data_IF_150837606316
#
_entry.id   IF_150837606316
#
_cell.length_a   1.000
_cell.length_b   1.000
_cell.length_c   1.000
_cell.angle_alpha   90.00
_cell.angle_beta   90.00
_cell.angle_gamma   90.00
#
_symmetry.space_group_name_H-M   'P 1'
#
loop_
_entity.id
_entity.type
_entity.pdbx_description
1 polymer ?
#
# COMPACT_ATOMS: atom_id res chain seq x y z
N UNK A 1 -15.67 -18.10 -9.84
CA UNK A 1 -17.03 -17.79 -9.62
C UNK A 1 -17.13 -16.62 -10.71
N UNK A 2 -17.58 -16.69 -12.02
CA UNK A 2 -17.52 -15.48 -13.23
C UNK A 2 -18.11 -14.66 -12.51
N UNK A 3 -17.88 -13.43 -13.01
CA UNK A 3 -18.52 -12.16 -12.32
C UNK A 3 -20.24 -12.35 -13.26
N UNK A 4 -20.73 -12.87 -13.97
CA UNK A 4 -21.78 -13.21 -14.70
C UNK A 4 -23.01 -13.79 -13.64
N UNK A 5 -22.20 -14.65 -12.47
CA UNK A 5 -23.31 -15.35 -11.54
C UNK A 5 -23.83 -14.65 -10.17
N UNK A 6 -23.26 -13.00 -10.34
CA UNK A 6 -23.51 -11.79 -9.21
C UNK A 6 -25.10 -11.58 -9.48
N UNK A 7 -26.17 -11.72 -9.14
CA UNK A 7 -27.26 -11.69 -9.71
C UNK A 7 -27.35 -10.19 -9.06
N UNK A 8 -27.69 -9.62 -10.01
CA UNK A 8 -27.74 -8.12 -10.18
C UNK A 8 -29.51 -8.28 -9.80
N UNK A 9 -29.71 -7.52 -8.68
CA UNK A 9 -31.04 -7.22 -7.86
C UNK A 9 -31.16 -6.68 -8.22
N UNK A 10 -32.53 -5.80 -8.92
CA UNK A 10 -33.08 -4.49 -9.16
C UNK A 10 -33.27 -4.38 -7.68
N UNK A 11 -33.24 -3.02 -7.31
CA UNK A 11 -33.39 -2.09 -6.04
C UNK A 11 -34.51 -2.26 -5.52
N UNK A 12 -34.76 -2.94 -4.51
CA UNK A 12 -36.19 -3.65 -3.84
C UNK A 12 -36.43 -2.06 -3.19
N UNK A 13 -37.53 -1.28 -3.26
CA UNK A 13 -38.05 -0.29 -2.09
C UNK A 13 -37.84 -0.80 -0.90
N UNK A 14 -36.64 0.07 0.26
CA UNK A 14 -36.84 -0.27 1.44
C UNK A 14 -35.68 -1.28 1.79
N UNK A 15 -34.39 -1.35 0.58
CA UNK A 15 -32.77 -1.67 1.15
C UNK A 15 -32.38 -0.21 1.12
N UNK A 16 -31.36 -0.11 2.31
CA UNK A 16 -30.67 1.24 2.82
C UNK A 16 -29.15 0.79 1.49
N UNK A 17 -29.57 1.89 1.01
CA UNK A 17 -28.03 2.25 0.10
C UNK A 17 -26.94 2.49 1.02
N UNK A 18 -25.73 1.80 0.61
CA UNK A 18 -24.61 2.18 1.19
C UNK A 18 -24.00 3.46 0.76
N UNK A 19 -23.17 4.43 1.92
CA UNK A 19 -22.63 5.25 1.13
C UNK A 19 -21.24 5.66 1.08
N UNK A 20 -20.78 5.88 0.11
CA UNK A 20 -19.27 5.64 -0.36
C UNK A 20 -18.63 7.10 -0.54
N UNK A 21 -17.93 7.37 -0.15
CA UNK A 21 -16.62 8.58 -0.33
C UNK A 21 -15.58 8.05 -1.02
N UNK A 22 -16.00 8.75 -1.91
CA UNK A 22 -14.59 8.90 -3.07
C UNK A 22 -13.95 10.43 -2.62
N UNK A 23 -12.43 9.83 -2.26
CA UNK A 23 -11.73 11.35 -1.62
C UNK A 23 -10.65 11.36 -3.51
N UNK A 24 -10.83 12.00 -3.88
CA UNK A 24 -10.11 12.05 -5.63
C UNK A 24 -10.21 13.80 -6.18
N UNK A 25 -10.33 13.44 -7.21
CA UNK A 25 -10.74 14.89 -8.05
C UNK A 25 -11.99 14.99 -7.80
N UNK A 26 -12.45 16.32 -8.58
CA UNK A 26 -14.02 16.30 -9.18
C UNK A 26 -14.83 15.07 -9.84
N UNK A 27 -16.09 15.22 -9.67
CA UNK A 27 -16.93 13.49 -10.13
C UNK A 27 -17.39 15.27 -11.29
N UNK A 28 -17.23 15.06 -12.63
CA UNK A 28 -18.39 15.47 -13.37
C UNK A 28 -19.68 14.92 -13.80
N UNK A 29 -20.68 15.13 -12.79
CA UNK A 29 -21.78 14.54 -12.83
C UNK A 29 -22.40 14.18 -14.36
N UNK A 30 -22.45 14.99 -15.59
CA UNK A 30 -23.17 14.93 -16.34
C UNK A 30 -22.22 14.17 -17.18
N UNK A 31 -21.54 13.33 -16.95
CA UNK A 31 -20.90 11.94 -17.52
C UNK A 31 -21.36 10.44 -16.82
N UNK A 32 -21.73 10.27 -16.07
CA UNK A 32 -22.40 9.57 -15.17
C UNK A 32 -23.80 9.70 -15.83
N UNK A 33 -23.94 7.54 -15.68
CA UNK A 33 -25.15 7.29 -16.38
C UNK A 33 -26.68 7.55 -15.17
N UNK A 34 -26.08 7.69 -13.59
CA UNK A 34 -26.75 8.12 -12.29
C UNK A 34 -26.33 9.12 -11.97
N UNK A 35 -26.31 10.32 -12.40
CA UNK A 35 -25.82 11.42 -11.54
C UNK A 35 -26.56 11.57 -10.32
N UNK A 36 -27.67 11.62 -9.76
CA UNK A 36 -28.33 11.83 -8.79
C UNK A 36 -27.82 10.86 -7.58
N UNK A 37 -26.62 10.12 -7.95
CA UNK A 37 -26.37 9.01 -6.86
C UNK A 37 -25.45 10.05 -6.05
N UNK A 38 -24.68 11.28 -6.73
CA UNK A 38 -23.62 11.91 -6.05
C UNK A 38 -24.23 12.89 -5.58
N UNK A 39 -24.90 12.38 -4.08
CA UNK A 39 -25.80 13.33 -2.92
C UNK A 39 -24.54 14.75 -2.46
N UNK A 40 -23.48 14.67 -2.88
CA UNK A 40 -23.04 16.05 -2.28
C UNK A 40 -21.40 15.88 -2.92
N UNK A 41 -20.93 17.28 -2.96
CA UNK A 41 -19.36 17.27 -3.67
C UNK A 41 -18.75 18.52 -2.60
N UNK A 42 -17.83 18.05 -2.15
CA UNK A 42 -16.82 19.10 -0.65
C UNK A 42 -15.70 19.50 -1.17
N UNK A 43 -15.07 20.66 -1.38
CA UNK A 43 -14.11 21.07 -1.64
C UNK A 43 -13.18 21.51 -0.96
N UNK A 44 -12.18 20.85 -0.61
CA UNK A 44 -10.88 20.90 0.34
C UNK A 44 -9.44 21.82 0.01
N UNK A 45 -9.41 22.50 -1.26
CA UNK A 45 -8.47 23.27 -1.89
C UNK A 45 -9.35 24.23 -2.46
N UNK A 46 -8.89 25.91 -2.35
CA UNK A 46 -9.76 26.85 -2.69
C UNK A 46 -9.97 27.24 -4.56
N UNK A 47 -8.76 27.15 -5.22
CA UNK A 47 -8.54 28.15 -6.06
C UNK A 47 -7.77 27.53 -7.58
N UNK A 48 -8.41 26.02 -7.95
CA UNK A 48 -8.14 25.77 -9.18
C UNK A 48 -9.35 24.77 -9.49
N UNK A 49 -10.21 25.30 -10.71
CA UNK A 49 -10.94 25.26 -11.77
C UNK A 49 -9.86 23.75 -12.41
N UNK A 50 -10.56 22.20 -12.46
CA UNK A 50 -10.45 21.51 -13.20
C UNK A 50 -10.73 21.49 -14.60
N UNK A 51 -9.83 22.29 -15.79
CA UNK A 51 -10.40 22.39 -16.67
C UNK A 51 -10.33 21.11 -18.00
N UNK A 52 -11.03 19.74 -16.92
CA UNK A 52 -10.65 18.55 -17.88
C UNK A 52 -12.30 18.13 -18.11
N UNK A 53 -12.38 17.69 -19.06
CA UNK A 53 -13.86 17.12 -19.48
C UNK A 53 -13.83 15.81 -18.67
N UNK A 54 -13.02 15.11 -18.42
CA UNK A 54 -13.04 13.80 -17.70
C UNK A 54 -11.87 13.36 -16.98
N UNK A 55 -12.44 13.68 -15.72
CA UNK A 55 -11.46 13.39 -14.35
C UNK A 55 -11.03 12.30 -14.12
N UNK A 56 -9.86 11.70 -13.44
CA UNK A 56 -9.72 10.64 -12.91
C UNK A 56 -11.06 9.92 -11.65
N UNK A 57 -11.13 10.88 -11.11
CA UNK A 57 -12.66 10.90 -10.09
C UNK A 57 -14.11 10.27 -10.99
N UNK A 58 -14.22 10.76 -11.97
CA UNK A 58 -15.44 10.34 -12.83
C UNK A 58 -15.22 9.18 -13.54
N UNK A 59 -13.80 8.77 -13.67
CA UNK A 59 -13.40 7.18 -14.27
C UNK A 59 -14.03 6.32 -13.17
N UNK A 60 -13.58 6.78 -11.87
CA UNK A 60 -13.77 6.04 -10.53
C UNK A 60 -15.43 5.75 -10.58
N UNK A 61 -16.02 6.49 -10.17
CA UNK A 61 -17.78 6.46 -10.10
C UNK A 61 -18.35 5.69 -11.80
N UNK A 62 -17.72 5.89 -12.74
CA UNK A 62 -18.18 5.16 -13.53
C UNK A 62 -17.62 3.70 -13.83
N UNK A 63 -16.43 3.34 -13.58
CA UNK A 63 -16.57 2.03 -13.14
C UNK A 63 -17.40 1.20 -12.43
N UNK A 64 -17.87 2.25 -10.73
CA UNK A 64 -18.81 1.78 -10.06
C UNK A 64 -20.32 1.36 -10.90
N UNK A 65 -20.26 2.54 -11.42
CA UNK A 65 -22.31 2.64 -12.01
C UNK A 65 -22.11 1.20 -13.10
N UNK A 66 -20.92 0.90 -13.60
CA UNK A 66 -20.91 -0.54 -14.82
C UNK A 66 -21.18 -1.62 -13.51
N UNK A 67 -20.72 -1.66 -12.28
CA UNK A 67 -21.01 -3.07 -11.82
C UNK A 67 -21.60 -3.26 -10.55
N UNK A 68 -22.00 -1.86 -10.26
CA UNK A 68 -23.16 -2.31 -9.29
C UNK A 68 -23.87 -0.75 -8.98
N UNK A 69 -24.70 -1.53 -8.45
CA UNK A 69 -26.59 -0.23 -8.44
C UNK A 69 -26.76 0.26 -7.10
N UNK A 70 -26.48 -0.13 -6.11
CA UNK A 70 -27.36 -0.27 -4.88
C UNK A 70 -25.92 0.70 -4.02
N UNK A 71 -25.66 1.57 -4.13
CA UNK A 71 -25.38 2.83 -3.70
C UNK A 71 -25.71 4.29 -4.04
N UNK A 72 -25.05 5.39 -2.50
CA UNK A 72 -24.56 6.54 -3.06
C UNK A 72 -23.52 7.23 -2.78
N UNK A 73 -22.96 8.27 -3.05
CA UNK A 73 -22.00 8.76 -3.61
C UNK A 73 -21.89 10.18 -2.74
N UNK A 74 -20.75 10.77 -2.16
CA UNK A 74 -20.18 11.32 -1.67
C UNK A 74 -18.47 11.87 -2.27
N UNK A 75 -18.53 12.66 -2.56
CA UNK A 75 -17.26 13.20 -3.45
C UNK A 75 -16.39 14.42 -2.43
N UNK A 76 -15.32 14.05 -1.91
CA UNK A 76 -14.52 15.00 -1.21
C UNK A 76 -13.14 15.11 -2.17
N UNK A 77 -13.21 16.42 -2.99
CA UNK A 77 -12.36 16.75 -3.46
C UNK A 77 -10.85 17.37 -3.34
N UNK A 78 -9.85 16.87 -2.97
CA UNK A 78 -8.62 17.04 -2.76
C UNK A 78 -7.48 16.94 -3.81
N UNK A 79 -8.06 16.20 -5.47
CA UNK A 79 -6.71 16.74 -6.19
C UNK A 79 -7.27 17.88 -6.97
N UNK A 80 -6.51 18.37 -7.51
CA UNK A 80 -6.33 19.91 -8.29
C UNK A 80 -5.85 19.02 -9.29
N UNK A 81 -5.23 20.42 -10.88
CA UNK A 81 -4.28 20.60 -11.59
C UNK A 81 -3.35 19.62 -11.63
N UNK A 82 -3.38 18.55 -12.51
CA UNK A 82 -2.13 18.24 -12.90
C UNK A 82 -2.09 16.70 -11.72
N UNK A 83 -3.16 16.16 -11.28
CA UNK A 83 -3.47 14.69 -10.64
C UNK A 83 -2.37 15.29 -9.50
N UNK A 84 -2.62 16.15 -8.75
CA UNK A 84 -1.84 16.38 -7.51
C UNK A 84 -2.85 16.54 -6.28
N UNK A 85 -2.54 16.32 -5.22
CA UNK A 85 -2.49 16.70 -3.77
C UNK A 85 -1.85 16.86 -2.82
N UNK A 86 -2.27 17.60 -1.66
CA UNK A 86 -1.26 17.96 -0.72
C UNK A 86 -2.10 16.83 0.63
N UNK A 87 -1.10 16.40 1.48
CA UNK A 87 -1.45 15.43 2.35
C UNK A 87 -1.97 16.04 3.50
N UNK A 88 -2.05 17.33 3.54
CA UNK A 88 -3.23 18.67 4.41
C UNK A 88 -4.82 18.17 3.94
N UNK A 89 -4.62 18.02 2.54
CA UNK A 89 -6.02 18.12 2.04
C UNK A 89 -6.87 16.51 2.17
N UNK A 90 -6.08 15.39 1.76
CA UNK A 90 -6.55 13.79 2.10
C UNK A 90 -6.33 14.49 4.02
N UNK A 91 -6.01 14.44 4.92
CA UNK A 91 -6.46 14.91 5.95
C UNK A 91 -7.21 15.58 6.75
N UNK A 92 -7.31 16.42 5.73
CA UNK A 92 -9.15 17.00 6.21
C UNK A 92 -10.31 16.34 5.47
N UNK A 93 -10.33 15.74 4.55
CA UNK A 93 -11.11 15.21 3.96
C UNK A 93 -11.09 13.68 4.41
N UNK A 94 -10.52 12.66 5.33
CA UNK A 94 -10.53 11.97 5.89
C UNK A 94 -11.03 12.69 7.71
N UNK A 95 -10.67 13.33 8.42
CA UNK A 95 -11.48 14.08 9.31
C UNK A 95 -12.94 14.24 8.79
N UNK A 96 -13.37 14.80 7.56
CA UNK A 96 -14.63 14.95 7.49
C UNK A 96 -15.73 13.73 7.39
N UNK A 97 -14.73 12.73 7.22
CA UNK A 97 -15.07 11.28 7.10
C UNK A 97 -16.11 10.76 8.28
N UNK A 98 -15.46 11.54 9.35
CA UNK A 98 -15.84 11.20 10.92
C UNK A 98 -16.71 11.40 11.28
N UNK A 99 -17.24 12.72 10.53
CA UNK A 99 -18.28 13.71 10.87
C UNK A 99 -19.57 12.66 10.07
N UNK A 100 -19.51 12.09 9.23
CA UNK A 100 -20.33 11.84 8.12
C UNK A 100 -20.55 10.34 7.68
N UNK A 101 -21.97 9.78 7.50
CA UNK A 101 -22.31 8.22 7.85
C UNK A 101 -22.08 7.76 6.89
N UNK A 102 -20.90 7.12 6.24
CA UNK A 102 -20.55 6.84 5.36
C UNK A 102 -19.84 4.96 5.89
N UNK A 103 -20.19 4.39 4.99
CA UNK A 103 -19.78 3.09 5.03
C UNK A 103 -18.67 2.69 4.21
N UNK A 104 -18.30 3.08 3.20
CA UNK A 104 -16.79 2.76 2.50
C UNK A 104 -16.23 4.48 2.35
N UNK A 105 -14.69 4.34 2.43
CA UNK A 105 -13.88 5.31 1.59
C UNK A 105 -13.05 4.59 0.62
N UNK A 106 -13.24 4.71 -0.45
CA UNK A 106 -12.00 5.09 -1.66
C UNK A 106 -11.20 6.28 -2.20
N UNK A 107 -10.17 5.38 -1.81
CA UNK A 107 -8.51 6.18 -1.54
C UNK A 107 -7.85 5.67 -3.36
N UNK A 108 -8.11 6.59 -4.05
CA UNK A 108 -6.95 5.97 -4.90
C UNK A 108 -5.99 6.71 -5.26
N UNK A 109 -4.90 7.07 -4.29
CA UNK A 109 -4.04 8.32 -3.81
C UNK A 109 -3.53 7.87 -2.59
N UNK A 110 -2.39 8.06 -2.62
CA UNK A 110 -1.27 7.68 -1.24
C UNK A 110 -0.19 8.67 -1.23
N UNK A 111 0.25 8.58 -0.26
CA UNK A 111 2.23 9.22 -0.27
C UNK A 111 2.81 8.02 0.13
N UNK A 112 4.01 8.30 -0.84
CA UNK A 112 5.11 7.24 -0.47
C UNK A 112 5.78 7.40 0.68
N UNK A 113 5.50 8.54 2.01
CA UNK A 113 6.88 9.17 2.70
C UNK A 113 6.36 8.93 3.90
N UNK A 114 7.03 8.02 4.77
CA UNK A 114 7.14 7.57 6.04
C UNK A 114 6.17 8.74 7.35
N UNK A 115 6.64 9.99 6.97
CA UNK A 115 6.54 10.64 7.83
C UNK A 115 5.13 11.09 7.90
N UNK A 116 3.98 10.76 6.32
CA UNK A 116 2.73 11.39 6.39
C UNK A 116 2.04 10.11 7.30
N UNK A 117 2.68 8.91 7.06
CA UNK A 117 1.88 7.70 8.26
C UNK A 117 1.28 8.43 9.59
N UNK A 118 2.01 9.00 10.24
CA UNK A 118 2.16 9.71 11.08
C UNK A 118 0.49 10.77 11.23
N UNK A 119 0.38 11.36 10.64
CA UNK A 119 -0.96 12.22 10.49
C UNK A 119 -2.08 11.43 9.92
N UNK A 120 -2.08 10.42 9.15
CA UNK A 120 -3.01 9.38 8.63
C UNK A 120 -3.32 8.74 9.62
N UNK A 121 -2.63 7.66 10.23
CA UNK A 121 -2.52 6.17 10.66
C UNK A 121 -4.20 6.68 11.86
N UNK A 122 -4.12 7.64 12.70
CA UNK A 122 -4.80 7.62 14.03
C UNK A 122 -6.08 7.74 13.43
N UNK A 123 -6.26 8.62 12.25
CA UNK A 123 -7.64 9.06 11.41
C UNK A 123 -8.24 7.31 11.16
N UNK A 124 -7.32 7.28 10.40
CA UNK A 124 -7.90 5.97 9.44
C UNK A 124 -8.37 4.76 10.73
N UNK A 125 -7.28 4.31 11.86
CA UNK A 125 -7.69 3.71 12.90
C UNK A 125 -9.55 4.07 13.35
N UNK A 126 -9.55 5.52 13.93
CA UNK A 126 -10.75 5.91 13.95
C UNK A 126 -11.66 5.52 13.01
N UNK A 127 -11.75 5.62 11.59
CA UNK A 127 -12.76 5.39 10.69
C UNK A 127 -13.03 3.54 10.75
N UNK A 128 -11.94 3.11 10.79
CA UNK A 128 -11.94 1.45 11.00
C UNK A 128 -12.84 1.25 11.77
N UNK A 129 -12.09 1.57 13.43
CA UNK A 129 -13.60 1.59 14.51
C UNK A 129 -14.43 2.10 14.83
N UNK A 130 -15.00 2.69 13.74
CA UNK A 130 -16.47 2.65 13.45
C UNK A 130 -17.39 2.04 12.18
N UNK A 131 -16.27 1.37 11.70
CA UNK A 131 -16.75 0.05 10.96
C UNK A 131 -16.88 0.63 9.70
N UNK A 132 -16.36 1.29 9.01
CA UNK A 132 -15.73 2.07 7.83
C UNK A 132 -15.02 1.29 7.24
N UNK A 133 -15.30 0.87 5.94
CA UNK A 133 -13.96 -0.06 5.14
C UNK A 133 -13.50 0.84 4.10
N UNK A 134 -12.15 0.89 4.61
CA UNK A 134 -11.34 1.98 3.38
C UNK A 134 -10.58 0.98 2.15
N UNK A 135 -11.20 1.25 1.33
CA UNK A 135 -10.41 0.50 0.06
C UNK A 135 -9.15 1.60 -0.57
N UNK A 136 -7.92 1.14 -0.62
CA UNK A 136 -7.02 2.30 -0.87
C UNK A 136 -6.28 1.28 -2.03
N UNK A 137 -5.63 2.48 -3.09
CA UNK A 137 -4.50 2.06 -4.20
C UNK A 137 -3.11 1.61 -4.13
N UNK A 138 -2.49 0.95 -3.83
CA UNK A 138 -1.05 0.83 -3.37
C UNK A 138 -0.58 1.50 -4.95
N UNK A 139 0.96 1.72 -4.66
CA UNK A 139 2.09 2.61 -5.34
C UNK A 139 1.86 1.62 -6.47
N UNK A 140 1.72 2.09 -8.04
CA UNK A 140 1.74 1.65 -9.67
C UNK A 140 3.34 1.23 -9.49
N UNK A 141 4.54 1.65 -8.49
CA UNK A 141 5.86 1.59 -8.46
C UNK A 141 6.50 0.76 -7.48
N UNK A 142 5.41 -0.23 -6.73
CA UNK A 142 5.85 -1.07 -5.72
C UNK A 142 6.33 -0.27 -4.38
N UNK A 143 5.68 0.63 -4.67
CA UNK A 143 6.18 1.21 -3.47
C UNK A 143 5.70 1.18 -1.61
N UNK A 144 5.84 1.15 -0.76
CA UNK A 144 4.78 1.19 0.33
C UNK A 144 4.11 2.66 0.43
N UNK A 145 3.34 2.80 0.21
CA UNK A 145 1.88 3.75 0.25
C UNK A 145 1.33 3.25 1.29
N UNK A 146 0.85 5.20 1.96
CA UNK A 146 0.04 4.96 3.10
C UNK A 146 -1.38 6.06 2.51
N UNK A 147 -2.68 6.04 3.17
CA UNK A 147 -2.82 4.94 3.97
C UNK A 147 -2.75 3.23 3.37
N UNK A 148 -2.33 2.87 2.23
CA UNK A 148 -3.00 1.72 0.94
C UNK A 148 -2.18 0.80 2.32
N UNK A 149 -1.38 0.77 2.79
CA UNK A 149 -0.77 -0.16 3.23
C UNK A 149 -0.85 -0.06 4.97
N UNK A 150 -1.49 0.38 5.56
CA UNK A 150 -2.19 0.36 7.12
C UNK A 150 -3.18 -1.37 7.11
N UNK A 151 -2.56 -1.74 8.47
CA UNK A 151 -3.51 -2.71 8.38
C UNK A 151 -5.18 -2.80 8.20
N UNK A 152 -5.63 -1.38 8.87
CA UNK A 152 -7.01 -1.33 8.74
C UNK A 152 -7.72 -1.07 7.69
N UNK A 153 -7.02 -0.81 6.57
CA UNK A 153 -7.21 -0.84 4.92
C UNK A 153 -7.09 -1.89 4.42
N UNK A 154 -8.09 -2.14 3.38
CA UNK A 154 -8.42 -3.03 2.43
C UNK A 154 -7.35 -2.56 0.93
N UNK A 155 -6.40 -2.82 1.03
CA UNK A 155 -5.24 -2.58 0.27
C UNK A 155 -5.79 -3.30 -1.01
N UNK A 156 -5.20 -2.60 -2.16
CA UNK A 156 -5.27 -3.25 -3.94
C UNK A 156 -4.69 -2.66 -4.19
N UNK A 157 -4.26 -3.98 -5.73
CA UNK A 157 -2.96 -3.69 -6.78
C UNK A 157 -3.56 -4.26 -7.79
N UNK A 158 -3.19 -4.02 -9.17
CA UNK A 158 -3.34 -4.41 -10.18
C UNK A 158 -2.58 -6.06 -10.67
N UNK A 159 -2.70 -6.84 -11.17
CA UNK A 159 -1.63 -7.91 -11.24
C UNK A 159 -0.74 -7.32 -12.05
N UNK A 160 0.41 -7.16 -11.69
CA UNK A 160 1.34 -6.63 -13.20
C UNK A 160 2.36 -7.75 -13.50
N UNK A 161 2.43 -9.10 -12.41
CA UNK A 161 2.65 -10.20 -13.03
C UNK A 161 2.05 -11.13 -14.35
N UNK A 162 1.07 -10.94 -14.66
CA UNK A 162 -0.31 -11.15 -15.68
C UNK A 162 0.03 -12.88 -15.17
N UNK A 163 0.15 -13.44 -13.37
CA UNK A 163 -0.66 -14.77 -13.10
C UNK A 163 -1.73 -14.81 -13.05
N UNK A 164 -2.87 -13.97 -12.71
CA UNK A 164 -4.43 -13.99 -13.16
C UNK A 164 -4.93 -14.29 -14.60
N UNK A 165 -5.54 -14.86 -14.49
CA UNK A 165 -6.68 -14.84 -15.91
C UNK A 165 -7.60 -13.26 -15.86
N UNK A 166 -8.09 -12.87 -17.08
CA UNK A 166 -9.23 -12.00 -16.76
C UNK A 166 -10.16 -12.10 -15.54
N UNK A 167 -10.80 -11.07 -14.82
CA UNK A 167 -11.67 -11.07 -13.49
C UNK A 167 -11.64 -12.09 -12.75
N UNK A 168 -10.14 -12.32 -12.56
CA UNK A 168 -9.90 -13.21 -11.11
C UNK A 168 -8.56 -12.58 -10.04
N UNK A 169 -8.93 -12.88 -8.95
CA UNK A 169 -8.29 -11.95 -7.85
C UNK A 169 -8.00 -12.69 -6.69
N UNK A 170 -6.70 -12.83 -6.16
CA UNK A 170 -6.10 -13.25 -5.26
C UNK A 170 -5.93 -12.38 -4.11
N UNK A 171 -6.00 -13.31 -2.99
CA UNK A 171 -5.70 -12.53 -1.65
C UNK A 171 -4.48 -13.05 -0.92
N UNK A 172 -3.72 -11.79 -0.74
CA UNK A 172 -2.07 -11.60 -0.33
C UNK A 172 -1.99 -11.83 1.27
N UNK A 173 -1.57 -12.69 2.00
CA UNK A 173 -1.63 -12.76 2.97
C UNK A 173 0.50 -12.13 3.29
N UNK A 174 0.20 -11.54 4.53
CA UNK A 174 1.92 -11.04 4.65
C UNK A 174 2.87 -10.88 3.40
N UNK A 175 1.69 -9.31 2.79
CA UNK A 175 3.04 -9.00 1.85
C UNK A 175 3.59 -7.61 2.57
N UNK A 176 4.78 -7.60 2.41
CA UNK A 176 5.73 -6.79 2.80
C UNK A 176 5.47 -5.40 2.70
N UNK A 177 4.35 -4.64 1.22
CA UNK A 177 4.09 -3.84 0.93
C UNK A 177 2.28 -3.64 1.62
N UNK A 178 2.26 -4.26 2.41
CA UNK A 178 0.62 -4.76 2.52
C UNK A 178 -0.27 -4.86 1.94
N UNK A 179 0.09 -5.48 0.51
CA UNK A 179 -1.26 -5.61 -0.04
C UNK A 179 -1.86 -6.63 0.09
N UNK A 180 -3.49 -6.68 0.21
CA UNK A 180 -4.42 -7.29 0.75
C UNK A 180 -4.89 -8.63 -0.51
N UNK A 181 -4.54 -7.47 -1.84
CA UNK A 181 -5.98 -8.11 -2.95
C UNK A 181 -5.06 -7.98 -3.75
N UNK A 182 -4.55 -8.62 -5.03
CA UNK A 182 -4.04 -8.10 -6.16
C UNK A 182 -5.13 -8.59 -7.09
N UNK A 183 -5.54 -7.85 -8.43
CA UNK A 183 -6.62 -8.26 -9.05
C UNK A 183 -6.14 -8.20 -10.48
N UNK A 184 -6.73 -9.07 -11.67
CA UNK A 184 -6.39 -8.60 -12.95
C UNK A 184 -7.95 -8.24 -13.89
N UNK A 185 -8.50 -7.54 -14.36
CA UNK A 185 -9.67 -6.95 -14.55
C UNK A 185 -9.32 -5.74 -16.04
N UNK A 186 -8.40 -6.27 -16.55
CA UNK A 186 -7.81 -5.44 -17.72
C UNK A 186 -8.46 -5.84 -19.08
N UNK A 187 -9.48 -6.51 -19.32
CA UNK A 187 -10.41 -6.37 -20.43
C UNK A 187 -11.27 -5.54 -20.04
N UNK A 188 -12.01 -5.33 -19.26
CA UNK A 188 -13.14 -4.66 -18.28
C UNK A 188 -12.60 -3.29 -18.53
N UNK A 189 -10.63 -2.62 -17.94
CA UNK A 189 -10.14 -1.08 -17.89
C UNK A 189 -10.40 -0.96 -18.95
N UNK A 190 -9.83 -1.94 -20.34
CA UNK A 190 -9.65 -1.59 -22.22
C UNK A 190 -11.34 -1.06 -22.63
N UNK A 191 -12.34 -2.21 -22.27
CA UNK A 191 -13.62 -1.46 -22.76
C UNK A 191 -14.20 -0.39 -22.19
N UNK A 192 -14.02 0.40 -21.26
CA UNK A 192 -14.07 1.68 -20.67
C UNK A 192 -13.41 2.38 -21.12
N UNK A 193 -11.86 2.34 -21.74
CA UNK A 193 -10.95 3.02 -22.03
C UNK A 193 -10.15 3.82 -20.99
N UNK A 194 -10.24 2.94 -19.90
CA UNK A 194 -9.54 3.37 -18.84
C UNK A 194 -7.82 3.14 -18.70
N UNK A 195 -7.21 4.19 -18.29
CA UNK A 195 -5.43 3.37 -18.04
C UNK A 195 -5.34 1.82 -16.79
N UNK A 196 -4.60 1.53 -17.58
CA UNK A 196 -4.51 0.19 -16.66
C UNK A 196 -3.62 0.53 -15.10
N UNK A 197 -4.31 0.87 -14.01
CA UNK A 197 -3.60 1.41 -12.84
C UNK A 197 -4.20 1.11 -11.84
N UNK A 198 -3.60 0.96 -10.53
CA UNK A 198 -3.56 0.41 -9.15
C UNK A 198 -5.30 1.29 -9.18
N UNK A 199 -5.01 2.73 -9.08
CA UNK A 199 -6.63 3.26 -8.74
C UNK A 199 -7.79 3.25 -8.99
N UNK A 200 -7.74 2.18 -10.31
CA UNK A 200 -8.86 2.02 -11.05
C UNK A 200 -9.37 0.21 -10.77
N UNK A 201 -8.50 0.15 -9.95
CA UNK A 201 -9.08 -1.60 -9.35
C UNK A 201 -9.33 -1.13 -7.83
N UNK A 202 -9.37 0.14 -7.39
CA UNK A 202 -10.64 0.52 -6.21
C UNK A 202 -11.95 0.10 -6.22
N UNK A 203 -12.24 0.94 -7.00
CA UNK A 203 -13.70 1.01 -7.52
C UNK A 203 -14.26 -0.33 -7.90
N UNK A 204 -13.32 -1.13 -8.23
CA UNK A 204 -13.88 -2.46 -8.82
C UNK A 204 -13.98 -3.29 -7.84
N UNK A 205 -12.48 -3.43 -6.73
CA UNK A 205 -13.02 -4.06 -5.31
C UNK A 205 -14.01 -3.71 -4.75
N UNK A 206 -14.17 -2.21 -4.57
CA UNK A 206 -15.61 -1.76 -3.78
C UNK A 206 -17.01 -2.63 -4.32
N UNK A 207 -16.79 -3.10 -5.73
CA UNK A 207 -18.35 -3.36 -6.28
C UNK A 207 -18.36 -4.88 -6.38
N UNK A 208 -17.40 -5.61 -5.96
CA UNK A 208 -17.36 -6.69 -5.36
C UNK A 208 -17.66 -7.43 -3.95
N UNK A 209 -17.24 -6.35 -2.79
CA UNK A 209 -17.98 -6.06 -1.61
C UNK A 209 -19.07 -5.46 -1.12
N UNK A 210 -19.42 -4.63 -2.06
CA UNK A 210 -20.80 -3.74 -1.99
C UNK A 210 -22.23 -4.49 -1.55
N UNK A 211 -22.08 -5.96 -2.04
CA UNK A 211 -23.42 -6.55 -2.00
C UNK A 211 -23.40 -7.51 -0.93
N UNK A 212 -21.82 -7.59 -0.37
CA UNK A 212 -21.65 -8.48 0.91
C UNK A 212 -22.34 -7.70 1.90
N UNK A 213 -21.54 -6.30 2.09
CA UNK A 213 -21.98 -5.26 3.01
C UNK A 213 -23.56 -4.38 3.23
N UNK A 214 -24.34 -5.00 1.97
CA UNK A 214 -25.70 -4.73 1.99
C UNK A 214 -26.19 -5.97 3.22
N UNK A 215 -26.11 -7.08 2.79
CA UNK A 215 -26.28 -7.95 3.78
C UNK A 215 -26.15 -8.67 5.68
N UNK A 216 -24.67 -7.67 5.43
CA UNK A 216 -24.21 -7.85 6.74
C UNK A 216 -23.04 -6.98 6.90
N UNK A 217 -23.49 -6.08 7.80
CA UNK A 217 -21.70 -5.16 8.08
C UNK A 217 -20.73 -6.21 8.40
N UNK A 218 -19.74 -5.82 7.74
CA UNK A 218 -18.39 -6.16 8.31
C UNK A 218 -17.15 -5.81 8.18
N UNK A 219 -16.04 -6.04 9.29
CA UNK A 219 -14.96 -5.29 9.03
C UNK A 219 -14.11 -6.12 8.33
N UNK A 220 -12.67 -5.79 7.75
CA UNK A 220 -11.46 -5.57 7.07
C UNK A 220 -11.13 -7.13 6.72
N UNK A 221 -11.27 -7.93 8.38
CA UNK A 221 -11.03 -9.45 8.50
C UNK A 221 -11.80 -10.45 7.94
N UNK A 222 -13.24 -9.78 8.25
CA UNK A 222 -14.37 -10.76 8.00
C UNK A 222 -14.46 -10.82 5.95
N UNK A 223 -14.06 -9.44 5.94
CA UNK A 223 -14.35 -9.07 4.24
C UNK A 223 -13.09 -9.98 3.43
N UNK A 224 -11.98 -10.01 4.22
CA UNK A 224 -10.73 -11.11 3.66
C UNK A 224 -11.08 -12.16 3.72
N UNK A 225 -11.72 -12.82 4.62
CA UNK A 225 -11.95 -14.46 4.97
C UNK A 225 -13.10 -14.24 3.72
N UNK A 226 -14.12 -13.79 3.92
CA UNK A 226 -14.75 -14.24 2.76
C UNK A 226 -14.76 -14.89 1.30
N UNK A 227 -13.97 -13.45 1.54
CA UNK A 227 -13.52 -13.39 -0.71
C UNK A 227 -12.48 -14.33 -0.33
N UNK A 228 -11.50 -14.59 0.32
CA UNK A 228 -10.64 -15.96 0.48
C UNK A 228 -11.43 -17.27 0.14
N UNK A 229 -12.64 -17.26 0.46
CA UNK A 229 -13.58 -18.69 -0.21
C UNK A 229 -13.60 -18.53 -1.99
N UNK A 230 -13.48 -17.96 -2.34
CA UNK A 230 -13.67 -17.65 -3.80
C UNK A 230 -12.52 -17.22 -4.90
N UNK A 231 -11.22 -16.69 -4.07
CA UNK A 231 -10.03 -16.30 -4.50
C UNK A 231 -9.79 -17.49 -5.23
N UNK A 232 -8.87 -16.83 -6.52
CA UNK A 232 -7.80 -17.97 -6.92
C UNK A 232 -7.24 -18.46 -6.15
N UNK A 233 -6.94 -20.83 -6.38
CA UNK A 233 -5.91 -20.97 -5.32
C UNK A 233 -4.82 -20.36 -5.80
N UNK A 234 -4.13 -19.77 -5.29
CA UNK A 234 -2.55 -19.38 -5.72
C UNK A 234 -2.31 -21.03 -4.69
N UNK A 235 -1.01 -20.73 -5.83
CA UNK A 235 0.20 -22.17 -4.89
C UNK A 235 0.14 -21.18 -4.01
N UNK A 236 -0.07 -20.76 -2.65
CA UNK A 236 -0.17 -20.82 -1.46
C UNK A 236 0.95 -20.79 -1.08
N UNK A 237 2.17 -20.32 -0.97
CA UNK A 237 3.65 -20.50 -0.08
C UNK A 237 2.73 -20.76 1.35
N UNK A 238 3.11 -21.69 1.96
CA UNK A 238 2.58 -22.53 2.57
C UNK A 238 2.09 -21.42 4.05
N UNK A 239 1.16 -21.22 4.75
CA UNK A 239 0.94 -20.19 6.09
C UNK A 239 2.01 -20.97 7.30
N UNK A 240 2.93 -21.07 6.96
CA UNK A 240 3.96 -21.79 7.90
C UNK A 240 4.90 -21.43 8.59
N UNK A 241 4.56 -19.67 8.53
CA UNK A 241 4.59 -18.59 9.82
C UNK A 241 3.68 -18.26 9.99
N UNK A 242 3.22 -18.77 11.41
CA UNK A 242 2.64 -17.95 12.35
C UNK A 242 3.57 -16.87 12.69
N UNK A 243 3.60 -15.84 12.32
CA UNK A 243 4.55 -15.06 13.31
C UNK A 243 4.66 -15.51 14.98
N UNK A 244 5.29 -15.56 15.09
CA UNK A 244 5.96 -15.50 16.63
C UNK A 244 5.72 -13.95 16.42
N UNK A 245 4.84 -13.51 17.33
CA UNK A 245 5.28 -11.85 17.39
C UNK A 245 6.17 -12.03 18.76
N UNK A 246 7.19 -11.96 18.51
CA UNK A 246 8.58 -12.13 19.40
C UNK A 246 8.92 -11.29 19.49
N UNK A 247 9.59 -10.04 20.80
CA UNK A 247 9.61 -8.91 20.94
C UNK A 247 9.23 -7.36 20.17
N UNK A 248 9.56 -6.54 21.02
CA UNK A 248 8.56 -5.34 20.89
C UNK A 248 9.57 -4.75 19.65
N UNK A 249 10.47 -4.83 19.00
CA UNK A 249 11.92 -4.15 17.93
C UNK A 249 11.95 -5.57 16.99
N UNK A 250 11.78 -5.02 16.09
CA UNK A 250 12.76 -5.21 14.95
C UNK A 250 13.98 -5.22 14.33
N UNK A 251 14.73 -6.01 13.64
CA UNK A 251 15.96 -6.23 13.35
C UNK A 251 16.87 -5.00 12.75
N UNK A 252 17.78 -4.47 13.35
CA UNK A 252 18.04 -3.13 12.18
C UNK A 252 19.70 -3.85 11.84
N UNK A 253 19.57 -3.59 10.49
CA UNK A 253 21.01 -3.73 9.77
C UNK A 253 21.46 -2.34 9.42
N UNK A 254 22.79 -2.50 9.14
CA UNK A 254 23.05 -1.24 8.29
C UNK A 254 24.00 -1.67 7.18
N UNK A 255 23.75 -1.40 6.16
CA UNK A 255 24.62 -1.75 4.71
C UNK A 255 25.35 -0.28 4.34
N UNK A 256 26.71 -0.70 5.23
CA UNK A 256 27.72 0.72 4.64
C UNK A 256 28.42 0.18 3.37
N UNK A 257 27.84 1.14 2.38
CA UNK A 257 28.26 0.93 0.67
C UNK A 257 29.39 1.87 0.65
N UNK A 258 30.46 1.76 0.07
CA UNK A 258 31.58 2.49 -0.29
C UNK A 258 31.24 3.21 -1.54
N UNK A 259 30.03 2.90 -2.33
CA UNK A 259 29.12 4.30 -3.72
C UNK A 259 27.98 3.61 -3.71
N UNK A 260 26.84 3.91 -4.52
CA UNK A 260 26.05 3.53 -5.00
C UNK A 260 25.74 2.27 -6.08
N UNK A 261 26.88 2.00 -6.24
CA UNK A 261 27.31 0.77 -7.45
C UNK A 261 27.38 -0.56 -6.66
N UNK A 262 27.62 -0.68 -4.96
CA UNK A 262 26.84 -1.98 -4.45
C UNK A 262 25.33 -1.71 -4.31
N UNK A 263 24.77 -0.96 -4.13
CA UNK A 263 23.33 -1.15 -3.59
C UNK A 263 22.26 -2.17 -4.71
N UNK A 264 23.00 -2.70 -6.17
CA UNK A 264 22.84 -3.52 -6.76
C UNK A 264 23.16 -4.72 -5.55
N UNK A 265 24.02 -5.09 -5.12
CA UNK A 265 24.62 -6.03 -4.06
C UNK A 265 23.22 -6.75 -2.59
N UNK A 266 22.93 -5.24 -2.08
CA UNK A 266 21.99 -4.76 -1.10
C UNK A 266 20.77 -5.27 -1.36
N UNK A 267 20.40 -4.97 -2.99
CA UNK A 267 19.24 -4.84 -3.65
C UNK A 267 18.72 -6.88 -4.09
N UNK A 268 20.06 -7.27 -4.02
CA UNK A 268 19.88 -9.13 -4.13
C UNK A 268 19.95 -9.68 -2.99
N UNK A 269 20.41 -8.81 -1.84
CA UNK A 269 20.30 -9.65 -0.35
C UNK A 269 19.31 -9.29 0.08
N UNK A 270 18.44 -8.06 -0.24
CA UNK A 270 16.93 -8.18 0.01
C UNK A 270 16.36 -8.68 -0.42
N UNK A 271 16.35 -9.22 -2.00
CA UNK A 271 15.41 -10.04 -2.63
C UNK A 271 15.57 -11.53 -2.21
N UNK A 272 17.05 -11.84 -1.46
CA UNK A 272 17.04 -13.21 -1.21
C UNK A 272 16.55 -13.63 0.53
N UNK A 273 16.35 -12.12 1.13
CA UNK A 273 16.60 -12.36 2.07
C UNK A 273 14.49 -12.78 2.41
N UNK A 274 13.99 -12.23 1.29
CA UNK A 274 12.44 -12.08 1.13
C UNK A 274 12.04 -13.39 0.67
N UNK A 275 12.33 -13.85 -0.88
CA UNK A 275 12.04 -15.06 -1.41
C UNK A 275 12.34 -16.11 -0.94
N UNK A 276 13.91 -16.30 -0.60
CA UNK A 276 14.47 -17.69 -0.33
C UNK A 276 14.14 -18.24 1.28
N UNK A 277 14.80 -16.80 1.93
CA UNK A 277 14.56 -17.35 3.33
C UNK A 277 13.36 -17.39 3.95
N UNK A 278 12.40 -16.43 3.93
CA UNK A 278 10.95 -15.73 3.57
C UNK A 278 11.24 -14.62 4.65
N UNK A 279 12.70 -13.89 4.97
CA UNK A 279 12.39 -13.09 5.60
C UNK A 279 11.75 -11.69 5.51
N UNK A 280 10.97 -11.07 6.02
CA UNK A 280 10.11 -9.93 5.58
C UNK A 280 11.31 -8.73 5.79
N UNK A 281 11.41 -8.66 4.69
CA UNK A 281 12.64 -7.42 4.91
C UNK A 281 12.17 -6.03 3.70
N UNK A 282 12.85 -4.85 4.88
CA UNK A 282 13.02 -3.76 3.46
C UNK A 282 13.95 -3.07 3.60
N UNK A 283 14.23 -2.38 2.96
CA UNK A 283 15.53 -1.31 2.60
C UNK A 283 14.98 -0.04 2.90
N UNK A 284 15.63 1.08 3.54
CA UNK A 284 15.65 2.49 3.54
C UNK A 284 16.89 2.81 2.72
N UNK A 285 16.85 3.95 2.19
CA UNK A 285 18.15 4.81 1.58
C UNK A 285 18.14 6.00 1.75
N UNK A 286 19.49 6.81 1.39
CA UNK A 286 19.18 8.37 1.52
C UNK A 286 18.98 8.89 0.09
N UNK A 287 19.68 8.38 -1.11
CA UNK A 287 19.91 8.96 -2.19
C UNK A 287 19.75 8.16 -3.52
N UNK A 288 18.85 6.90 -2.86
CA UNK A 288 18.52 6.19 -4.49
C UNK A 288 16.51 6.87 -4.76
N UNK A 289 16.19 7.16 -5.82
CA UNK A 289 15.16 6.84 -6.25
C UNK A 289 15.02 5.28 -6.91
N UNK A 290 15.53 4.63 -6.10
CA UNK A 290 15.25 2.99 -6.58
C UNK A 290 13.60 2.88 -6.50
N UNK A 291 13.37 2.82 -7.39
CA UNK A 291 12.13 2.51 -8.17
C UNK A 291 11.54 0.78 -8.18
N UNK A 292 12.55 0.26 -7.09
CA UNK A 292 12.25 -1.33 -6.96
C UNK A 292 11.71 -1.68 -5.39
N UNK A 293 10.98 -2.96 -5.63
CA UNK A 293 10.13 -2.57 -4.54
C UNK A 293 11.00 -3.36 -3.23
N UNK A 294 10.60 -3.09 -2.11
CA UNK A 294 10.53 -3.06 -0.89
C UNK A 294 11.84 -1.98 -0.82
N UNK A 295 12.10 -1.25 -1.63
CA UNK A 295 13.13 0.11 -0.88
C UNK A 295 12.63 1.49 -0.89
N UNK A 296 12.87 1.97 0.61
CA UNK A 296 11.90 3.38 0.21
C UNK A 296 13.24 4.13 0.79
N UNK A 297 12.87 5.59 -0.14
CA UNK A 297 13.98 7.03 0.17
C UNK A 297 13.63 7.70 1.52
N UNK A 298 14.47 8.04 2.28
CA UNK A 298 14.39 8.70 3.31
C UNK A 298 14.21 10.30 3.69
N UNK A 299 13.41 10.93 4.05
CA UNK A 299 13.49 12.62 3.66
C UNK A 299 14.99 13.21 4.25
N UNK A 300 15.38 13.85 3.35
CA UNK A 300 16.60 14.94 4.40
C UNK A 300 16.06 15.87 5.10
N UNK A 301 14.19 16.09 5.69
CA UNK A 301 14.47 17.27 6.23
C UNK A 301 14.17 16.79 7.66
N UNK A 302 13.56 15.45 7.66
CA UNK A 302 13.58 15.01 9.06
C UNK A 302 14.10 13.92 9.42
N UNK A 303 13.92 13.51 10.87
CA UNK A 303 15.02 12.80 11.94
C UNK A 303 14.96 11.55 11.45
N UNK A 304 15.85 10.98 10.79
CA UNK A 304 16.25 9.54 9.99
C UNK A 304 15.59 8.65 10.89
N UNK A 305 16.17 8.61 12.50
CA UNK A 305 15.19 8.24 13.52
C UNK A 305 13.92 8.24 13.61
N UNK A 306 13.37 8.94 13.47
CA UNK A 306 11.51 9.32 13.27
C UNK A 306 10.70 8.60 12.20
N UNK A 307 11.93 8.96 10.86
CA UNK A 307 11.25 7.80 9.83
C UNK A 307 11.49 6.37 9.66
N UNK A 308 12.23 6.04 11.12
CA UNK A 308 12.74 4.79 10.68
C UNK A 308 11.93 3.85 11.70
N UNK A 309 11.60 4.71 13.09
CA UNK A 309 10.46 4.12 13.82
C UNK A 309 8.84 3.85 13.47
N UNK A 310 8.32 4.98 12.27
CA UNK A 310 7.51 5.28 11.85
C UNK A 310 7.65 4.01 10.56
N UNK A 311 8.41 3.10 9.91
CA UNK A 311 8.27 2.40 9.44
C UNK A 311 8.03 1.34 10.10
N UNK A 312 8.78 1.08 11.33
CA UNK A 312 8.37 -0.11 11.96
C UNK A 312 6.91 0.29 12.83
N UNK A 313 5.91 1.01 13.14
CA UNK A 313 5.00 0.95 13.40
C UNK A 313 3.82 0.34 12.12
N UNK A 314 4.34 1.13 10.73
CA UNK A 314 3.43 1.49 10.15
C UNK A 314 3.26 0.28 9.23
N UNK A 315 4.77 -0.81 9.32
CA UNK A 315 4.78 -2.20 8.51
C UNK A 315 4.67 -3.52 9.14
N UNK A 316 4.45 -4.76 8.67
CA UNK A 316 4.85 -5.51 9.08
C UNK A 316 6.67 -6.09 8.98
N UNK A 317 7.41 -5.79 8.92
CA UNK A 317 8.98 -6.13 8.45
C UNK A 317 9.27 -6.91 10.00
N UNK A 318 10.35 -7.56 9.72
CA UNK A 318 10.74 -8.48 10.35
C UNK A 318 12.57 -7.88 10.55
N UNK A 319 12.57 -7.26 9.37
CA UNK A 319 14.10 -7.16 9.43
C UNK A 319 13.81 -5.79 8.39
N UNK A 320 14.61 -4.15 9.06
CA UNK A 320 15.34 -3.41 8.39
C UNK A 320 16.46 -3.11 7.75
N UNK A 321 16.86 -2.68 6.93
CA UNK A 321 18.11 -2.50 5.85
C UNK A 321 17.96 -0.98 5.99
N UNK A 322 18.97 -0.54 6.67
CA UNK A 322 19.74 1.02 6.54
C UNK A 322 20.57 0.88 5.42
N UNK A 323 20.85 1.46 4.27
CA UNK A 323 21.45 1.56 3.08
C UNK A 323 21.92 2.83 2.96
N UNK A 324 23.48 2.77 3.07
CA UNK A 324 23.85 4.97 3.19
C UNK A 324 25.48 4.51 2.53
N UNK A 325 25.81 5.12 2.06
CA UNK A 325 27.85 5.63 1.90
C UNK A 325 28.33 5.71 3.41
N UNK A 326 29.24 5.62 3.59
CA UNK A 326 30.36 5.98 4.62
C UNK A 326 29.88 7.51 5.36
N UNK A 327 29.79 8.70 4.46
CA UNK A 327 29.92 9.89 4.52
C UNK A 327 28.47 9.92 4.80
N UNK A 328 27.18 9.25 4.92
CA UNK A 328 26.13 9.13 5.04
C UNK A 328 25.69 8.43 6.65
N UNK A 329 27.02 7.23 6.53
CA UNK A 329 26.90 6.37 7.87
C UNK A 329 27.22 7.44 9.26
N UNK A 330 28.23 8.34 8.87
CA UNK A 330 28.99 9.34 9.89
C UNK A 330 28.32 10.61 10.17
N UNK A 331 27.54 10.85 9.07
CA UNK A 331 26.60 11.76 9.45
C UNK A 331 25.24 11.77 9.68
N UNK A 332 23.97 10.70 9.40
CA UNK A 332 22.72 10.61 9.51
C UNK A 332 22.34 9.65 10.58
N UNK A 333 22.95 8.59 11.04
CA UNK A 333 22.89 7.42 11.42
C UNK A 333 23.65 7.54 13.11
N UNK A 334 23.77 8.07 13.59
CA UNK A 334 24.53 8.29 14.81
C UNK A 334 23.76 7.62 16.13
N UNK A 335 22.61 8.15 15.82
CA UNK A 335 21.35 7.93 16.88
C UNK A 335 20.48 6.68 16.47
N UNK A 336 20.98 5.91 15.73
CA UNK A 336 19.87 4.77 15.18
C UNK A 336 20.71 3.87 15.72
N UNK A 337 19.94 3.06 16.75
CA UNK A 337 20.37 1.53 17.31
C UNK A 337 20.78 0.41 16.73
N UNK A 338 21.38 -0.17 16.10
CA UNK A 338 22.13 -1.49 15.47
C UNK A 338 22.25 -2.43 15.57
N UNK A 339 21.58 -3.65 14.95
CA UNK A 339 22.16 -5.03 15.59
C UNK A 339 23.27 -5.38 14.80
N UNK A 340 23.15 -5.03 13.80
CA UNK A 340 24.94 -5.34 12.63
C UNK A 340 25.04 -4.20 11.42
N UNK A 341 26.71 -4.25 11.27
CA UNK A 341 26.56 -3.35 10.21
C UNK A 341 27.30 -4.35 9.72
N UNK A 342 26.61 -3.53 8.27
CA UNK A 342 27.76 -4.59 7.09
C UNK A 342 28.45 -3.39 6.13
N UNK A 343 29.81 -3.71 6.49
CA UNK A 343 30.60 -3.00 5.02
C UNK A 343 31.14 -3.46 3.92
N UNK A 344 30.49 -3.10 2.82
CA UNK A 344 30.70 -3.88 1.27
C UNK A 344 31.42 -2.49 0.70
N UNK A 345 32.45 -2.89 0.15
CA UNK A 345 33.50 -2.24 -0.87
C UNK A 345 33.04 -2.81 -2.32
N UNK A 346 34.21 -2.18 -3.45
CA UNK A 346 33.74 -2.08 -4.54
C UNK A 346 33.75 -3.37 -5.27
N UNK A 347 34.80 -4.36 -4.30
CA UNK A 347 34.99 -5.88 -4.99
C UNK A 347 33.91 -6.85 -4.24
N UNK A 348 32.59 -6.53 -3.71
CA UNK A 348 32.04 -7.28 -2.72
C UNK A 348 32.53 -7.90 -1.27
N UNK A 349 33.40 -7.37 -1.09
CA UNK A 349 34.12 -8.20 0.25
C UNK A 349 33.46 -7.30 1.16
N UNK A 350 32.39 -8.40 2.18
CA UNK A 350 31.92 -8.08 3.22
C UNK A 350 32.43 -8.28 4.37
N UNK A 351 32.63 -7.21 5.25
CA UNK A 351 33.00 -7.18 6.46
C UNK A 351 31.54 -6.96 7.52
N UNK A 352 31.41 -7.93 8.65
CA UNK A 352 29.98 -7.96 9.35
C UNK A 352 30.76 -7.43 10.94
N UNK A 353 30.19 -6.60 10.95
CA UNK A 353 30.45 -5.94 12.78
C UNK A 353 28.97 -6.32 13.48
N UNK A 354 28.88 -6.81 14.84
CA UNK A 354 28.11 -6.94 16.13
C UNK A 354 28.97 -6.32 16.87
N UNK A 355 27.91 -5.41 17.65
CA UNK A 355 28.29 -4.16 18.78
C UNK A 355 29.72 -3.30 18.17
N UNK A 356 30.16 -3.12 17.50
CA UNK A 356 31.26 -2.48 17.03
C UNK A 356 32.57 -3.89 16.74
N UNK A 357 32.33 -5.22 16.68
CA UNK A 357 33.58 -5.90 17.00
C UNK A 357 33.45 -6.83 15.69
N UNK A 358 34.26 -6.80 14.61
CA UNK A 358 34.45 -7.29 13.66
C UNK A 358 33.88 -9.34 14.23
N UNK A 359 32.86 -9.75 13.11
CA UNK A 359 32.82 -11.70 13.37
C UNK A 359 32.88 -11.66 11.95
N UNK A 360 33.19 -11.41 10.95
CA UNK A 360 33.57 -12.15 9.39
C UNK A 360 34.13 -10.91 8.60
N UNK A 361 34.91 -11.47 7.74
CA UNK A 361 35.40 -10.16 6.85
C UNK A 361 36.23 -11.51 5.58
N UNK A 362 35.26 -11.14 4.43
CA UNK A 362 35.56 -12.30 3.26
C UNK A 362 35.07 -11.87 1.96
N UNK A 363 35.54 -12.15 0.71
CA UNK A 363 34.63 -11.76 -0.52
C UNK A 363 33.22 -12.89 -0.46
N UNK A 364 32.30 -12.61 -0.27
CA UNK A 364 30.87 -13.90 -0.25
C UNK A 364 30.23 -13.00 -0.78
N UNK A 365 29.09 -14.10 -1.49
CA UNK A 365 27.95 -13.71 -2.24
C UNK A 365 26.86 -13.13 -1.44
N UNK A 366 25.82 -12.09 -1.92
CA UNK A 366 24.81 -12.17 -1.38
C UNK A 366 24.04 -13.62 -0.45
N UNK A 367 24.16 -14.65 -0.60
CA UNK A 367 23.09 -15.70 -0.62
C UNK A 367 23.74 -16.06 0.91
N UNK A 368 25.17 -16.00 0.74
CA UNK A 368 26.08 -16.27 2.13
C UNK A 368 25.80 -15.20 2.88
N UNK A 369 25.25 -13.90 2.57
CA UNK A 369 25.13 -13.15 3.36
C UNK A 369 23.71 -12.79 4.19
N UNK A 370 23.20 -13.67 3.39
CA UNK A 370 21.88 -13.68 3.61
C UNK A 370 21.31 -15.08 4.67
N UNK A 371 22.46 -16.31 4.41
CA UNK A 371 22.34 -16.74 5.81
C UNK A 371 22.87 -16.68 7.37
N UNK A 372 24.25 -15.91 6.54
CA UNK A 372 24.57 -15.52 7.80
C UNK A 372 23.46 -14.28 8.74
N UNK A 373 22.91 -13.71 7.77
CA UNK A 373 21.69 -12.83 8.80
C UNK A 373 21.00 -13.22 9.26
N UNK A 374 20.18 -14.64 8.58
CA UNK A 374 19.14 -15.27 9.22
C UNK A 374 19.89 -16.24 10.11
N UNK A 375 20.92 -17.00 10.55
CA UNK A 375 20.99 -17.48 11.19
C UNK A 375 21.48 -16.63 12.95
N UNK A 376 21.76 -15.25 12.80
CA UNK A 376 21.92 -14.48 13.57
C UNK A 376 20.39 -13.92 14.12
N UNK A 377 19.58 -13.64 12.97
CA UNK A 377 18.32 -13.69 13.59
C UNK A 377 17.14 -14.61 14.28
N UNK A 378 17.48 -16.34 14.12
CA UNK A 378 17.38 -17.00 15.18
C UNK A 378 18.00 -17.14 16.03
#
# INVERSE_FOLDING_TARGET
MFLQDIPQRACCKGEYALVIAIIDGEIDNRQLKYPDRVERIEHYEKDIVCERDYTHATMIASILEQMSSAYNLINLVVMYAQDMTNMNSLYKALQRCMELSIDFILLSMGSIFPSDSLMLKPLVQQLSAKGVVIIAAQSNCGKLTFPASFPEVLSVQRDYNHQLLDNQYLIQYENLLGVDVTMNFDILLQSLGVPKRNSFIVPIMASLVLPIMQNKKMNKCDLLSFLSTNTVASQILPPTYMRKVSSDRYSRICCCCEDVTQYQYVNNLLITLNLTYNVQTLCVCFDADLSQAGWIKLQDQDSVLDQIELLEISSTVELLIICCTEVQFESSTHNVDMDMLLKINYNNDVQIYKDGIPIFNANIEYNDTAQLIVDYLS
#
